data_IF_444816482268
#
_entry.id   IF_444816482268
#
_cell.length_a   1.000
_cell.length_b   1.000
_cell.length_c   1.000
_cell.angle_alpha   90.00
_cell.angle_beta   90.00
_cell.angle_gamma   90.00
#
_symmetry.space_group_name_H-M   'P 1'
#
loop_
_entity.id
_entity.type
_entity.pdbx_description
1 polymer ?
#
# COMPACT_ATOMS: atom_id res chain seq x y z
N UNK A 1 23.98 35.10 37.43
CA UNK A 1 24.35 34.01 36.89
C UNK A 1 25.83 33.83 36.24
N UNK A 2 27.03 33.53 36.54
CA UNK A 2 28.04 33.94 36.42
C UNK A 2 28.37 33.80 34.34
N UNK A 3 29.27 34.46 34.08
CA UNK A 3 29.11 34.58 32.69
C UNK A 3 30.22 32.79 32.49
N UNK A 4 30.86 32.20 32.79
CA UNK A 4 31.59 30.97 33.00
C UNK A 4 31.17 30.06 32.54
N UNK A 5 29.65 30.05 33.55
CA UNK A 5 29.23 28.83 33.50
C UNK A 5 28.05 29.19 32.44
N UNK A 6 27.68 30.34 31.85
CA UNK A 6 27.03 30.31 30.63
C UNK A 6 28.10 29.27 29.35
N UNK A 7 29.20 30.01 29.23
CA UNK A 7 29.89 29.30 28.54
C UNK A 7 30.16 27.54 28.40
N UNK A 8 30.21 26.88 29.43
CA UNK A 8 30.49 25.40 29.93
C UNK A 8 29.01 25.12 29.72
N UNK A 9 28.60 25.41 30.02
CA UNK A 9 26.83 25.11 29.46
C UNK A 9 26.23 24.73 27.89
N UNK A 10 27.08 26.13 27.15
CA UNK A 10 26.92 26.12 25.57
C UNK A 10 28.12 25.11 24.68
N UNK A 11 28.96 25.15 25.59
CA UNK A 11 29.85 23.93 25.10
C UNK A 11 29.61 22.36 25.34
N UNK A 12 29.03 22.45 26.51
CA UNK A 12 28.29 20.71 26.56
C UNK A 12 26.99 20.54 25.94
N UNK A 13 26.62 21.66 25.58
CA UNK A 13 25.45 21.37 24.38
C UNK A 13 25.76 21.44 23.01
N UNK A 14 26.55 22.12 22.67
CA UNK A 14 27.25 21.91 21.31
C UNK A 14 28.13 20.27 21.33
N UNK A 15 28.79 19.95 22.24
CA UNK A 15 29.36 18.56 22.35
C UNK A 15 28.74 17.65 22.30
N UNK A 16 27.23 17.31 22.47
CA UNK A 16 26.24 16.74 22.54
C UNK A 16 24.88 16.46 21.16
N UNK A 17 25.31 17.87 19.99
CA UNK A 17 24.58 17.68 18.86
C UNK A 17 25.28 17.07 17.71
N UNK A 18 27.00 16.72 18.58
CA UNK A 18 27.59 16.20 17.11
C UNK A 18 28.21 16.90 16.32
N UNK A 19 28.17 18.04 15.87
CA UNK A 19 28.90 19.30 14.81
C UNK A 19 30.10 19.63 15.07
N UNK A 20 31.57 18.65 14.38
CA UNK A 20 32.31 18.75 14.12
C UNK A 20 32.60 20.35 13.77
N UNK A 21 33.42 21.16 14.36
CA UNK A 21 34.39 22.42 13.82
C UNK A 21 35.32 22.23 12.99
N UNK A 22 34.95 22.68 11.40
CA UNK A 22 36.13 22.37 10.53
C UNK A 22 37.03 23.54 10.85
N UNK A 23 38.21 23.13 11.00
CA UNK A 23 39.42 23.64 10.77
C UNK A 23 39.72 24.18 9.15
N UNK A 24 40.46 25.55 9.35
CA UNK A 24 40.25 25.67 7.49
C UNK A 24 42.12 25.09 6.89
N UNK A 25 41.73 24.55 5.92
CA UNK A 25 42.96 24.27 5.07
C UNK A 25 43.07 25.04 3.78
N UNK A 26 44.14 25.82 3.58
CA UNK A 26 44.50 26.66 2.76
C UNK A 26 44.71 25.81 0.91
N UNK A 27 45.17 26.60 -0.22
CA UNK A 27 44.39 26.06 -1.17
C UNK A 27 45.52 25.63 -2.22
N UNK A 28 45.52 24.31 -2.87
CA UNK A 28 45.86 24.19 -3.88
C UNK A 28 44.85 23.83 -5.68
N UNK A 29 46.00 23.99 -6.19
CA UNK A 29 45.84 24.30 -7.47
C UNK A 29 44.77 23.01 -8.72
N UNK A 30 44.39 24.10 -9.24
CA UNK A 30 43.23 23.88 -10.55
C UNK A 30 43.95 22.76 -11.57
N UNK A 31 43.02 21.74 -12.23
CA UNK A 31 43.01 20.98 -13.26
C UNK A 31 41.64 20.78 -13.96
N UNK A 32 41.07 21.33 -15.14
CA UNK A 32 40.81 20.32 -16.06
C UNK A 32 39.43 20.23 -16.01
N UNK A 33 38.14 20.80 -16.88
CA UNK A 33 36.76 20.31 -16.46
C UNK A 33 36.61 19.51 -17.59
N UNK A 34 36.35 18.38 -17.45
CA UNK A 34 35.85 17.22 -18.60
C UNK A 34 34.50 16.83 -18.21
N UNK A 35 33.17 16.79 -18.71
CA UNK A 35 32.08 16.61 -18.21
C UNK A 35 31.92 15.15 -18.16
N UNK A 36 32.18 14.62 -17.28
CA UNK A 36 31.83 13.04 -17.20
C UNK A 36 30.50 13.20 -16.21
N UNK A 37 29.25 12.19 -17.45
CA UNK A 37 28.19 12.45 -17.02
C UNK A 37 28.20 10.90 -15.59
N UNK A 38 29.08 11.15 -14.65
CA UNK A 38 29.06 10.59 -13.67
C UNK A 38 27.47 10.30 -13.33
N UNK A 39 26.68 9.04 -13.85
CA UNK A 39 25.52 8.66 -13.17
C UNK A 39 25.13 8.64 -11.65
N UNK A 40 24.76 9.20 -11.35
CA UNK A 40 24.64 9.39 -9.62
C UNK A 40 24.12 7.57 -9.58
N UNK A 41 24.70 6.85 -9.18
CA UNK A 41 24.02 5.64 -8.73
C UNK A 41 23.33 5.80 -7.71
N UNK A 42 21.39 6.50 -7.55
CA UNK A 42 21.30 7.02 -6.80
C UNK A 42 20.49 5.43 -6.23
N UNK A 43 20.51 5.31 -5.09
CA UNK A 43 20.48 4.20 -4.24
C UNK A 43 18.98 4.51 -4.69
N UNK A 44 18.02 3.00 -4.62
CA UNK A 44 17.32 2.73 -5.22
C UNK A 44 16.34 3.13 -3.62
N UNK A 45 16.14 4.70 -3.14
CA UNK A 45 15.67 4.90 -2.22
C UNK A 45 13.93 4.75 -2.38
N UNK A 46 13.51 3.43 -1.97
CA UNK A 46 12.09 3.50 -1.82
C UNK A 46 11.45 4.10 -0.73
N UNK A 47 11.69 5.51 -1.22
CA UNK A 47 10.82 6.52 0.26
C UNK A 47 9.58 6.49 0.28
N UNK A 48 9.31 5.89 -0.12
CA UNK A 48 7.18 5.54 -0.08
C UNK A 48 6.84 4.24 -0.91
N UNK A 49 6.11 3.73 0.56
CA UNK A 49 5.45 2.50 -0.19
C UNK A 49 3.99 3.09 -0.54
N UNK A 50 3.67 2.88 -1.63
CA UNK A 50 2.35 3.25 -1.96
C UNK A 50 1.05 2.19 -1.55
N UNK A 51 1.72 0.89 -1.09
CA UNK A 51 0.77 -0.22 -0.16
C UNK A 51 0.38 0.21 0.94
N UNK A 52 1.37 1.11 1.71
CA UNK A 52 1.57 2.12 3.54
C UNK A 52 0.58 2.74 3.87
N UNK A 53 0.25 2.34 5.28
CA UNK A 53 -0.63 3.07 5.78
C UNK A 53 -0.40 5.12 5.75
N UNK A 54 0.98 5.43 5.37
CA UNK A 54 1.36 6.61 5.33
C UNK A 54 0.86 7.12 4.04
N UNK A 55 1.01 6.30 2.89
CA UNK A 55 0.26 6.56 1.53
C UNK A 55 -0.84 6.74 1.72
N UNK A 56 -1.72 5.77 2.73
CA UNK A 56 -2.90 5.52 2.87
C UNK A 56 -3.51 7.26 3.19
N UNK A 57 -3.13 7.88 4.04
CA UNK A 57 -3.06 8.85 5.14
C UNK A 57 -2.67 9.90 4.34
N UNK A 58 -1.92 9.77 3.29
CA UNK A 58 -1.46 11.53 2.47
C UNK A 58 -2.46 12.45 2.42
N UNK A 59 -2.17 13.80 2.73
CA UNK A 59 -2.45 15.11 2.39
C UNK A 59 -2.26 15.94 1.27
N UNK A 60 -2.69 15.75 0.59
CA UNK A 60 -2.67 16.42 -0.76
C UNK A 60 -2.86 17.68 -1.03
N UNK A 61 -3.50 18.41 -0.41
CA UNK A 61 -4.11 19.57 -0.32
C UNK A 61 -3.14 20.91 -0.67
N UNK A 62 -2.98 21.88 -1.09
CA UNK A 62 -1.91 22.67 -1.33
C UNK A 62 -2.93 24.12 -0.38
N UNK A 63 -1.72 24.58 0.17
CA UNK A 63 -2.55 25.88 0.61
C UNK A 63 -3.98 25.60 1.31
N UNK A 64 -4.44 24.79 2.30
CA UNK A 64 -5.71 24.32 3.11
C UNK A 64 -6.03 25.56 3.68
N UNK A 65 -7.20 25.94 3.88
CA UNK A 65 -8.02 26.91 4.54
C UNK A 65 -7.51 26.75 6.17
N UNK A 66 -7.91 25.29 6.28
CA UNK A 66 -7.94 24.24 7.53
C UNK A 66 -7.22 23.32 7.40
N UNK A 67 -5.90 22.84 8.07
CA UNK A 67 -5.05 21.46 7.10
C UNK A 67 -5.21 20.56 8.89
N UNK A 68 -5.71 21.02 10.35
CA UNK A 68 -6.53 20.27 11.49
C UNK A 68 -7.66 19.17 10.80
N UNK A 69 -9.03 20.31 10.19
CA UNK A 69 -9.58 19.33 9.43
C UNK A 69 -9.84 18.45 8.45
N UNK A 70 -8.50 18.99 7.52
CA UNK A 70 -7.87 18.07 6.48
C UNK A 70 -7.77 16.25 7.07
N UNK A 71 -7.03 16.55 8.32
CA UNK A 71 -6.46 15.23 8.93
C UNK A 71 -7.78 14.21 9.48
N UNK A 72 -8.56 15.14 9.72
CA UNK A 72 -9.95 14.89 10.44
C UNK A 72 -10.99 13.99 9.49
N UNK A 73 -11.34 14.98 8.53
CA UNK A 73 -11.85 14.37 7.08
C UNK A 73 -10.85 12.88 6.82
N UNK A 74 -10.00 13.15 6.53
CA UNK A 74 -8.95 12.14 5.99
C UNK A 74 -8.95 10.75 6.99
N UNK A 75 -9.19 10.95 8.27
CA UNK A 75 -9.16 9.47 9.41
C UNK A 75 -10.73 9.30 9.14
N UNK A 76 -11.58 10.14 9.21
CA UNK A 76 -13.16 9.70 9.13
C UNK A 76 -13.75 9.31 8.14
N UNK A 77 -13.20 8.37 6.87
CA UNK A 77 -13.28 7.78 5.66
C UNK A 77 -12.41 7.33 5.05
N UNK A 78 -12.48 6.08 5.03
CA UNK A 78 -11.52 5.04 3.69
C UNK A 78 -11.65 5.91 2.14
N UNK A 79 -13.00 6.37 1.78
CA UNK A 79 -12.70 7.24 0.45
C UNK A 79 -11.46 8.00 0.24
N UNK A 80 -10.79 8.00 -1.05
CA UNK A 80 -9.69 8.73 -1.35
C UNK A 80 -9.92 10.35 -1.04
N UNK A 81 -10.56 10.72 0.10
CA UNK A 81 -10.41 12.63 0.48
C UNK A 81 -9.16 13.17 0.55
N UNK A 82 -9.01 14.34 0.38
CA UNK A 82 -7.97 15.39 0.97
C UNK A 82 -6.88 15.01 0.16
N UNK A 83 -6.62 14.47 -0.67
CA UNK A 83 -5.40 14.03 -2.30
C UNK A 83 -5.50 15.38 -2.95
N UNK A 84 -5.74 16.91 -3.04
CA UNK A 84 -5.55 17.82 -3.63
C UNK A 84 -5.74 17.47 -5.11
N UNK A 85 -5.43 18.78 -5.74
CA UNK A 85 -4.90 18.87 -7.21
C UNK A 85 -4.33 19.19 -7.75
N UNK A 86 -4.09 18.88 -9.15
CA UNK A 86 -2.97 19.72 -10.29
C UNK A 86 -4.42 20.27 -11.10
N UNK A 87 -4.13 21.31 -11.02
CA UNK A 87 -5.16 22.12 -11.75
C UNK A 87 -6.70 21.40 -11.40
N UNK A 88 -7.58 20.88 -12.60
CA UNK A 88 -8.71 20.24 -12.95
C UNK A 88 -8.68 18.82 -12.13
N UNK A 89 -6.93 18.24 -12.67
CA UNK A 89 -6.72 16.76 -12.19
C UNK A 89 -6.23 16.75 -11.28
N UNK A 90 -5.99 15.19 -10.83
CA UNK A 90 -5.56 14.06 -9.24
C UNK A 90 -3.65 14.78 -9.35
N UNK A 91 -3.55 14.48 -8.11
CA UNK A 91 -2.09 14.55 -7.76
C UNK A 91 -1.58 13.21 -7.95
N UNK A 92 0.31 13.06 -8.47
CA UNK A 92 0.77 12.43 -9.06
C UNK A 92 0.67 11.34 -8.34
N UNK A 93 1.23 11.20 -6.68
CA UNK A 93 1.37 10.65 -6.23
C UNK A 93 -0.76 9.75 -5.49
N UNK A 94 -1.46 10.56 -5.73
CA UNK A 94 -3.07 9.93 -5.67
C UNK A 94 -3.03 9.14 -7.05
N UNK A 95 -3.01 9.63 -7.92
CA UNK A 95 -3.12 8.63 -9.42
C UNK A 95 -2.10 7.31 -9.15
N UNK A 96 -1.09 7.40 -8.82
CA UNK A 96 0.35 6.01 -8.74
C UNK A 96 -0.24 5.29 -7.31
N UNK A 97 -1.44 5.58 -6.31
CA UNK A 97 -1.27 4.68 -5.71
C UNK A 97 -2.90 4.36 -5.96
N UNK A 98 -3.73 5.22 -6.69
CA UNK A 98 -4.74 4.39 -7.23
C UNK A 98 -4.16 3.15 -8.55
N UNK A 99 -3.39 3.40 -9.20
CA UNK A 99 -2.70 2.54 -9.94
C UNK A 99 -2.24 1.35 -9.50
N UNK A 100 -1.55 1.34 -8.28
CA UNK A 100 -1.11 0.35 -7.41
C UNK A 100 -2.18 -0.23 -6.53
N UNK A 101 -3.17 0.63 -6.36
CA UNK A 101 -4.33 -0.38 -5.95
C UNK A 101 -5.03 -1.23 -6.75
N UNK A 102 -5.36 -0.68 -8.37
CA UNK A 102 -5.41 -0.98 -9.05
C UNK A 102 -5.22 -2.38 -9.43
N UNK A 103 -3.80 -2.85 -9.74
CA UNK A 103 -3.04 -3.56 -10.13
C UNK A 103 -3.32 -4.87 -9.10
N UNK A 104 -2.84 -4.21 -7.62
CA UNK A 104 -3.46 -5.23 -6.46
C UNK A 104 -5.09 -5.83 -6.94
N UNK A 105 -5.69 -5.02 -6.92
CA UNK A 105 -6.94 -5.55 -6.78
C UNK A 105 -6.88 -6.79 -8.29
N UNK A 106 -6.85 -6.55 -9.64
CA UNK A 106 -7.29 -7.46 -10.45
C UNK A 106 -6.70 -8.80 -10.08
N UNK A 107 -5.77 -8.72 -9.53
CA UNK A 107 -4.77 -10.03 -9.07
C UNK A 107 -5.94 -10.77 -8.12
N UNK A 108 -6.87 -10.24 -7.12
CA UNK A 108 -7.75 -11.06 -6.73
C UNK A 108 -8.76 -11.65 -6.97
N UNK A 109 -9.31 -11.24 -8.44
CA UNK A 109 -10.13 -11.53 -8.95
C UNK A 109 -10.09 -12.89 -9.16
N UNK A 110 -8.95 -13.68 -10.07
CA UNK A 110 -8.45 -14.52 -10.44
C UNK A 110 -7.78 -15.66 -9.22
N UNK A 111 -7.94 -15.09 -7.89
CA UNK A 111 -6.62 -15.83 -6.90
C UNK A 111 -8.06 -16.86 -6.62
N UNK A 112 -7.87 -18.31 -6.18
CA UNK A 112 -8.65 -19.05 -5.88
C UNK A 112 -7.99 -19.60 -4.26
N UNK A 113 -8.98 -20.41 -4.00
CA UNK A 113 -8.92 -20.66 -2.59
C UNK A 113 -8.46 -21.95 -2.23
N UNK A 114 -7.46 -22.77 -1.96
CA UNK A 114 -6.71 -23.68 -1.99
C UNK A 114 -7.42 -25.05 -1.81
N UNK A 115 -7.90 -26.25 -2.22
CA UNK A 115 -9.00 -27.17 -1.74
C UNK A 115 -8.07 -27.70 -0.35
N UNK A 116 -7.04 -28.36 0.01
CA UNK A 116 -6.40 -28.40 1.42
C UNK A 116 -7.18 -28.02 2.44
N UNK A 117 -6.90 -25.97 2.14
CA UNK A 117 -7.49 -25.14 3.05
C UNK A 117 -8.79 -25.11 3.22
N UNK A 118 -9.79 -25.81 2.57
CA UNK A 118 -11.54 -26.24 2.57
C UNK A 118 -11.55 -27.41 3.52
N UNK A 119 -10.08 -28.32 2.75
CA UNK A 119 -10.91 -29.29 4.08
C UNK A 119 -10.03 -29.47 5.44
N UNK A 120 -9.20 -28.77 5.41
CA UNK A 120 -9.03 -28.51 7.16
C UNK A 120 -9.92 -28.00 7.67
N UNK A 121 -10.53 -26.88 7.44
CA UNK A 121 -11.77 -26.02 7.93
C UNK A 121 -13.09 -27.44 8.31
N UNK A 122 -13.03 -28.54 7.43
CA UNK A 122 -14.20 -29.67 7.60
C UNK A 122 -15.15 -29.80 6.21
N UNK A 123 -14.94 -28.61 5.83
CA UNK A 123 -15.76 -28.57 5.03
C UNK A 123 -16.47 -29.05 3.72
N UNK A 124 -17.48 -29.64 3.08
CA UNK A 124 -17.76 -30.19 1.86
C UNK A 124 -17.62 -29.63 0.62
N UNK A 125 -16.68 -29.59 -0.07
CA UNK A 125 -16.16 -29.02 -1.23
C UNK A 125 -16.92 -29.38 -2.05
N UNK A 126 -17.54 -28.94 -3.29
CA UNK A 126 -18.33 -29.33 -4.00
C UNK A 126 -18.17 -27.83 -5.27
N UNK A 127 -18.53 -28.30 -6.85
CA UNK A 127 -18.48 -27.68 -7.95
C UNK A 127 -19.88 -27.36 -8.70
N UNK A 128 -19.39 -26.26 -9.50
CA UNK A 128 -20.86 -25.84 -10.23
C UNK A 128 -20.14 -26.53 -11.69
N UNK A 129 -21.24 -26.52 -12.60
CA UNK A 129 -20.95 -27.01 -14.04
C UNK A 129 -19.62 -26.46 -14.47
N UNK A 130 -18.69 -25.28 -13.77
CA UNK A 130 -18.09 -24.14 -14.56
C UNK A 130 -16.50 -25.13 -14.29
N UNK A 131 -15.05 -25.48 -15.05
CA UNK A 131 -14.09 -26.16 -15.15
C UNK A 131 -13.11 -25.09 -14.55
N UNK A 132 -13.09 -23.82 -14.76
CA UNK A 132 -12.03 -22.95 -14.48
C UNK A 132 -12.80 -21.50 -13.99
N UNK A 133 -12.10 -20.57 -13.77
CA UNK A 133 -12.20 -19.02 -13.71
C UNK A 133 -12.72 -18.15 -14.90
N UNK A 134 -11.80 -18.83 -16.11
CA UNK A 134 -12.05 -17.88 -16.88
C UNK A 134 -13.27 -18.12 -17.78
N UNK A 135 -14.25 -18.80 -17.67
CA UNK A 135 -15.20 -19.90 -18.12
C UNK A 135 -16.13 -19.38 -16.91
N UNK A 136 -15.56 -19.17 -15.51
CA UNK A 136 -16.64 -18.77 -14.31
C UNK A 136 -17.15 -17.19 -14.60
N UNK A 137 -16.33 -16.03 -14.95
CA UNK A 137 -16.20 -14.97 -15.07
C UNK A 137 -16.99 -14.45 -16.52
N UNK A 138 -16.99 -15.47 -17.91
CA UNK A 138 -17.65 -15.18 -18.61
C UNK A 138 -19.45 -15.95 -18.79
N UNK A 139 -19.87 -17.08 -17.96
CA UNK A 139 -20.71 -17.94 -18.09
C UNK A 139 -21.35 -18.11 -16.41
N UNK A 140 -22.01 -16.75 -16.15
CA UNK A 140 -22.82 -16.98 -15.26
C UNK A 140 -24.07 -17.74 -14.96
N UNK A 141 -24.54 -18.27 -16.45
CA UNK A 141 -25.23 -19.12 -16.29
C UNK A 141 -24.96 -20.80 -15.90
N UNK A 142 -23.86 -21.23 -16.19
CA UNK A 142 -22.94 -22.45 -15.66
C UNK A 142 -22.87 -22.24 -14.15
N UNK A 143 -22.22 -21.25 -13.72
CA UNK A 143 -22.07 -20.90 -12.10
C UNK A 143 -23.07 -21.46 -11.87
N UNK A 144 -24.53 -20.91 -11.58
CA UNK A 144 -25.45 -20.80 -11.34
C UNK A 144 -26.20 -22.41 -11.16
N UNK A 145 -25.64 -23.67 -11.79
CA UNK A 145 -26.26 -24.65 -11.96
C UNK A 145 -24.78 -25.40 -11.09
N UNK A 146 -25.46 -26.22 -10.48
CA UNK A 146 -24.12 -27.72 -9.78
C UNK A 146 -24.08 -28.54 -10.42
N UNK A 147 -23.08 -29.31 -10.82
CA UNK A 147 -22.28 -30.30 -11.62
C UNK A 147 -23.37 -31.68 -11.14
N UNK A 148 -23.48 -32.54 -12.29
CA UNK A 148 -24.42 -33.36 -11.97
C UNK A 148 -23.56 -34.39 -10.24
N UNK A 149 -22.21 -34.58 -10.33
CA UNK A 149 -21.55 -34.96 -9.81
C UNK A 149 -21.22 -34.37 -7.89
N UNK A 150 -22.01 -33.17 -8.62
CA UNK A 150 -22.06 -32.03 -6.64
C UNK A 150 -22.99 -32.66 -6.39
N UNK A 151 -24.28 -32.56 -6.85
CA UNK A 151 -26.25 -33.09 -6.98
C UNK A 151 -25.40 -34.35 -5.87
N UNK A 152 -25.32 -35.46 -6.27
CA UNK A 152 -24.86 -36.78 -6.23
C UNK A 152 -24.36 -36.73 -4.63
N UNK A 153 -22.93 -35.79 -4.59
CA UNK A 153 -22.32 -35.73 -3.67
C UNK A 153 -23.42 -35.12 -2.00
N UNK A 154 -24.08 -34.04 -2.78
CA UNK A 154 -25.26 -33.41 -1.64
C UNK A 154 -26.01 -34.64 -1.33
N UNK A 155 -26.93 -35.11 -2.50
CA UNK A 155 -28.10 -35.82 -1.73
C UNK A 155 -27.19 -37.17 -0.55
N UNK A 156 -25.98 -37.92 -1.01
CA UNK A 156 -25.09 -38.70 -0.17
C UNK A 156 -25.06 -37.95 1.24
N UNK A 157 -24.36 -36.96 0.94
CA UNK A 157 -23.32 -36.82 2.58
C UNK A 157 -24.23 -35.18 2.94
N UNK A 158 -25.11 -35.24 2.92
CA UNK A 158 -25.84 -33.74 3.75
C UNK A 158 -27.04 -34.51 4.23
N UNK A 159 -27.51 -33.64 5.00
CA UNK A 159 -29.08 -34.08 6.00
C UNK A 159 -30.28 -33.44 4.56
N UNK A 160 -31.06 -34.14 4.60
CA UNK A 160 -32.59 -33.81 3.70
C UNK A 160 -33.22 -32.91 4.61
N UNK A 161 -33.89 -32.03 4.08
CA UNK A 161 -34.85 -31.44 4.88
C UNK A 161 -34.29 -30.44 6.00
N UNK A 162 -33.29 -29.61 5.72
CA UNK A 162 -33.05 -29.74 6.93
C UNK A 162 -33.81 -27.58 7.22
N UNK A 163 -33.79 -27.36 8.47
CA UNK A 163 -34.58 -25.94 8.54
C UNK A 163 -33.63 -24.61 8.24
N UNK A 164 -32.47 -24.84 8.57
CA UNK A 164 -31.81 -23.64 7.84
C UNK A 164 -30.05 -24.72 7.34
N UNK A 165 -30.21 -24.21 5.72
CA UNK A 165 -29.06 -24.51 5.18
C UNK A 165 -28.20 -23.46 4.82
N UNK A 166 -26.81 -23.43 5.12
CA UNK A 166 -25.37 -22.66 4.65
C UNK A 166 -24.47 -23.06 4.07
N UNK A 167 -24.57 -22.38 3.03
CA UNK A 167 -24.08 -23.04 1.62
C UNK A 167 -22.48 -21.92 1.71
#
# INVERSE_FOLDING_TARGET
MDQKQIEEIVRSVMASMGQDVPQPVAPSTQEGAKPQCAVPTVAESCALDLGSAEAKAWIGVENPHRADVLTELRRSTAARVCTGRAGPRARTQALLRFLADHSRSKDTVLKEVPEEWVKAQGLLEVRSEISDKNLYLTRPDMGRRLSPEAIDALKSQCVMNPDVQVV
#
